data_IF_573280864547
#
_entry.id   IF_573280864547
#
_cell.length_a   1.000
_cell.length_b   1.000
_cell.length_c   1.000
_cell.angle_alpha   90.00
_cell.angle_beta   90.00
_cell.angle_gamma   90.00
#
_symmetry.space_group_name_H-M   'P 1'
#
loop_
_entity.id
_entity.type
_entity.pdbx_description
1 polymer ?
#
# COMPACT_ATOMS: atom_id res chain seq x y z
N UNK A 1 -22.75 1.59 -18.13
CA UNK A 1 -22.48 3.00 -18.21
C UNK A 1 -21.06 2.62 -18.43
N UNK A 2 -20.35 3.24 -19.24
CA UNK A 2 -18.68 3.39 -19.99
C UNK A 2 -18.30 4.70 -18.55
N UNK A 3 -17.58 3.65 -17.42
CA UNK A 3 -16.36 4.39 -16.74
C UNK A 3 -14.87 4.71 -16.96
N UNK A 4 -14.59 5.96 -16.73
CA UNK A 4 -13.10 6.24 -16.98
C UNK A 4 -12.62 6.22 -15.67
N UNK A 5 -11.12 5.58 -15.12
CA UNK A 5 -10.32 6.09 -14.14
C UNK A 5 -9.57 7.33 -14.35
N UNK A 6 -9.31 8.21 -14.00
CA UNK A 6 -8.67 10.08 -14.16
C UNK A 6 -7.72 9.79 -13.15
N UNK A 7 -6.15 9.25 -13.69
CA UNK A 7 -4.83 9.82 -12.64
C UNK A 7 -5.39 11.35 -12.16
N UNK A 8 -5.10 11.51 -10.53
CA UNK A 8 -5.49 12.41 -10.13
C UNK A 8 -4.07 13.63 -10.37
N UNK A 9 -3.11 12.67 -10.71
CA UNK A 9 -1.83 13.93 -11.50
C UNK A 9 -2.58 14.85 -12.76
N UNK A 10 -3.57 14.20 -13.83
CA UNK A 10 -3.79 14.84 -14.35
C UNK A 10 -4.66 16.16 -14.29
N UNK A 11 -5.88 15.80 -13.33
CA UNK A 11 -6.87 16.56 -12.84
C UNK A 11 -6.03 17.85 -12.06
N UNK A 12 -4.78 17.44 -11.21
CA UNK A 12 -4.17 18.47 -11.01
C UNK A 12 -3.29 19.48 -11.48
N UNK A 13 -3.24 19.03 -13.00
CA UNK A 13 -1.98 19.83 -13.74
C UNK A 13 -3.35 20.58 -14.84
N UNK A 14 -4.32 20.18 -15.08
CA UNK A 14 -5.04 21.10 -15.27
C UNK A 14 -5.94 21.74 -14.85
N UNK A 15 -5.30 22.82 -13.79
CA UNK A 15 -6.00 23.47 -12.86
C UNK A 15 -5.26 24.44 -12.26
N UNK A 16 -3.92 24.84 -12.73
CA UNK A 16 -2.72 25.30 -12.72
C UNK A 16 -3.07 26.82 -12.51
N UNK A 17 -4.58 27.12 -13.29
CA UNK A 17 -4.62 28.37 -13.86
C UNK A 17 -5.48 29.55 -12.43
N UNK A 18 -5.37 28.89 -11.37
CA UNK A 18 -6.00 29.50 -10.08
C UNK A 18 -5.13 29.82 -8.47
N UNK A 19 -4.82 30.44 -8.19
CA UNK A 19 -3.92 31.10 -7.49
C UNK A 19 -4.38 30.44 -6.03
N UNK A 20 -5.65 30.14 -5.63
CA UNK A 20 -5.78 29.31 -4.74
C UNK A 20 -6.18 27.98 -4.83
N UNK A 21 -5.90 27.20 -3.88
CA UNK A 21 -5.97 25.79 -3.92
C UNK A 21 -7.55 25.91 -2.76
N UNK A 22 -8.22 25.71 -3.40
CA UNK A 22 -9.74 25.53 -2.96
C UNK A 22 -9.96 23.78 -3.27
N UNK A 23 -9.67 23.10 -2.43
CA UNK A 23 -10.25 21.49 -2.27
C UNK A 23 -11.59 21.34 -1.78
N UNK A 24 -12.25 21.34 -2.34
CA UNK A 24 -13.54 21.43 -2.36
C UNK A 24 -14.36 19.83 -3.07
N UNK A 25 -14.98 19.13 -2.94
CA UNK A 25 -15.18 17.96 -3.76
C UNK A 25 -16.51 18.70 -4.58
N UNK A 26 -17.06 19.61 -4.90
CA UNK A 26 -18.00 20.40 -5.59
C UNK A 26 -17.06 20.66 -6.95
N UNK A 27 -15.63 21.41 -6.24
CA UNK A 27 -14.61 21.71 -7.03
C UNK A 27 -14.07 20.70 -8.17
N UNK A 28 -13.81 19.38 -7.33
CA UNK A 28 -13.20 18.39 -8.10
C UNK A 28 -13.88 17.68 -8.91
N UNK A 29 -15.21 17.52 -8.49
CA UNK A 29 -16.23 17.13 -9.62
C UNK A 29 -16.27 17.80 -10.87
N UNK A 30 -16.28 19.30 -10.61
CA UNK A 30 -16.07 20.23 -12.00
C UNK A 30 -14.64 19.92 -12.88
N UNK A 31 -13.84 19.90 -11.78
CA UNK A 31 -12.18 19.48 -12.66
C UNK A 31 -12.63 17.85 -13.46
N UNK A 32 -12.97 17.50 -12.55
CA UNK A 32 -12.59 15.72 -13.55
C UNK A 32 -13.68 15.76 -14.58
N UNK A 33 -14.94 17.06 -14.69
CA UNK A 33 -15.62 16.71 -16.02
C UNK A 33 -14.93 17.67 -16.67
N UNK A 34 -14.73 18.64 -16.44
CA UNK A 34 -13.78 19.41 -17.72
C UNK A 34 -12.54 18.26 -18.21
N UNK A 35 -11.96 17.54 -17.77
CA UNK A 35 -10.79 16.53 -17.89
C UNK A 35 -11.12 16.09 -18.94
N UNK A 36 -12.82 15.17 -18.50
CA UNK A 36 -13.42 14.66 -19.39
C UNK A 36 -14.05 14.78 -21.01
N UNK A 37 -14.37 15.93 -20.37
CA UNK A 37 -14.45 16.87 -21.78
C UNK A 37 -13.61 17.41 -22.56
N UNK A 38 -12.24 17.63 -22.56
CA UNK A 38 -10.80 17.89 -23.36
C UNK A 38 -9.47 17.02 -23.22
N UNK A 39 -10.29 15.64 -23.22
CA UNK A 39 -8.78 14.78 -22.71
C UNK A 39 -9.96 13.36 -23.00
N UNK A 40 -8.94 13.21 -24.66
CA UNK A 40 -9.78 11.63 -24.88
C UNK A 40 -9.55 10.32 -24.00
N UNK A 41 -10.50 10.34 -22.92
CA UNK A 41 -10.35 9.15 -21.67
C UNK A 41 -10.19 7.81 -22.43
N UNK A 42 -9.71 6.93 -22.23
CA UNK A 42 -9.83 5.40 -22.63
C UNK A 42 -10.50 4.83 -21.68
N UNK A 43 -11.88 4.60 -21.78
CA UNK A 43 -12.29 3.47 -21.47
C UNK A 43 -12.05 2.61 -20.28
N UNK A 44 -11.90 2.70 -18.82
CA UNK A 44 -11.44 2.05 -17.82
C UNK A 44 -11.92 0.02 -17.76
N UNK A 45 -11.08 -0.84 -18.73
CA UNK A 45 -11.47 -2.43 -18.06
C UNK A 45 -11.59 -2.56 -17.13
N UNK A 46 -12.39 -2.95 -16.31
CA UNK A 46 -12.98 -3.25 -14.78
C UNK A 46 -12.09 -4.58 -14.57
N UNK A 47 -11.38 -5.00 -13.45
CA UNK A 47 -10.45 -6.41 -13.44
C UNK A 47 -11.82 -6.84 -13.45
N UNK A 48 -11.12 -8.42 -13.62
CA UNK A 48 -11.98 -9.63 -13.46
C UNK A 48 -12.13 -9.92 -11.84
N UNK A 49 -13.12 -10.52 -11.62
CA UNK A 49 -13.57 -10.92 -10.39
C UNK A 49 -12.22 -11.73 -9.34
N UNK A 50 -11.81 -12.48 -10.17
CA UNK A 50 -10.32 -13.25 -10.09
C UNK A 50 -9.52 -12.71 -9.63
N UNK A 51 -9.02 -11.49 -10.64
CA UNK A 51 -7.74 -10.79 -10.51
C UNK A 51 -8.55 -9.62 -9.31
N UNK A 52 -9.58 -8.88 -9.17
CA UNK A 52 -9.39 -8.88 -7.76
C UNK A 52 -9.23 -9.53 -6.37
N UNK A 53 -9.12 -10.81 -6.77
CA UNK A 53 -9.20 -11.83 -5.69
C UNK A 53 -7.45 -12.16 -5.45
N UNK A 54 -6.93 -12.32 -6.69
CA UNK A 54 -5.59 -11.93 -6.79
C UNK A 54 -4.84 -10.98 -6.39
N UNK A 55 -5.46 -9.74 -5.85
CA UNK A 55 -5.13 -8.87 -6.10
C UNK A 55 -5.14 -8.72 -4.21
N UNK A 56 -6.03 -9.18 -3.97
CA UNK A 56 -6.47 -8.83 -2.16
C UNK A 56 -5.48 -10.01 -1.96
N UNK A 57 -5.62 -11.09 -2.26
CA UNK A 57 -4.54 -12.36 -1.41
C UNK A 57 -3.20 -12.07 -1.69
N UNK A 58 -2.62 -11.36 -2.65
CA UNK A 58 -1.40 -11.08 -2.91
C UNK A 58 -1.04 -9.54 -1.51
N UNK A 59 -1.86 -9.13 -1.37
CA UNK A 59 -2.00 -7.90 -0.42
C UNK A 59 -1.67 -8.28 0.78
N UNK A 60 -2.86 -9.40 1.26
CA UNK A 60 -2.98 -10.30 2.60
C UNK A 60 -1.56 -11.00 2.76
N UNK A 61 -0.45 -11.19 1.58
CA UNK A 61 0.81 -12.31 1.44
C UNK A 61 1.19 -11.21 2.13
N UNK A 62 1.34 -10.15 1.63
CA UNK A 62 2.82 -9.00 2.37
C UNK A 62 2.61 -8.55 3.62
N UNK A 63 1.28 -8.24 3.71
CA UNK A 63 0.61 -8.12 4.99
C UNK A 63 1.05 -8.83 6.74
N UNK A 64 1.17 -9.99 6.20
CA UNK A 64 1.66 -11.14 6.53
C UNK A 64 3.20 -11.03 7.22
N UNK A 65 3.88 -11.40 5.57
CA UNK A 65 5.29 -11.16 6.10
C UNK A 65 5.71 -10.09 6.62
N UNK A 66 4.98 -8.75 6.19
CA UNK A 66 5.97 -7.81 6.97
C UNK A 66 4.91 -7.86 8.86
N UNK A 67 4.40 -8.36 8.95
CA UNK A 67 3.77 -8.98 10.46
C UNK A 67 5.32 -9.81 11.39
N UNK A 68 5.19 -10.80 10.53
CA UNK A 68 6.23 -12.03 10.44
C UNK A 68 7.64 -10.93 11.12
N UNK A 69 8.03 -10.40 10.62
CA UNK A 69 9.12 -9.24 10.48
C UNK A 69 9.13 -8.82 11.61
N UNK A 70 8.21 -7.46 11.86
CA UNK A 70 7.68 -7.09 12.78
C UNK A 70 8.03 -7.37 14.72
N UNK A 71 7.43 -8.92 14.36
CA UNK A 71 7.44 -9.69 15.30
C UNK A 71 9.00 -10.17 15.63
N UNK A 72 9.66 -10.88 14.74
CA UNK A 72 10.55 -11.32 14.76
C UNK A 72 11.76 -10.31 15.01
N UNK A 73 12.08 -8.92 15.12
CA UNK A 73 12.20 -7.81 15.33
C UNK A 73 12.21 -7.60 16.62
N UNK A 74 11.03 -7.53 17.20
CA UNK A 74 10.73 -7.34 18.49
C UNK A 74 11.23 -8.34 19.46
N UNK A 75 11.02 -10.01 19.14
CA UNK A 75 11.64 -10.89 19.66
C UNK A 75 13.65 -11.15 19.79
N UNK A 76 13.75 -10.80 18.79
CA UNK A 76 15.42 -9.91 19.10
C UNK A 76 15.38 -9.05 19.81
N UNK A 77 14.53 -8.04 19.97
CA UNK A 77 15.68 -7.04 20.85
C UNK A 77 14.73 -7.34 22.28
N UNK A 78 13.72 -8.24 22.38
CA UNK A 78 13.53 -8.67 24.02
C UNK A 78 14.58 -9.37 24.69
N UNK A 79 14.78 -10.30 23.46
CA UNK A 79 15.93 -11.53 23.79
C UNK A 79 17.46 -10.18 24.38
N UNK A 80 17.72 -9.14 23.61
CA UNK A 80 19.24 -8.49 23.53
C UNK A 80 18.77 -7.75 25.25
N UNK A 81 17.92 -7.79 25.39
CA UNK A 81 17.79 -7.26 27.18
C UNK A 81 18.14 -8.49 27.80
N UNK A 82 17.19 -9.29 28.04
CA UNK A 82 16.78 -10.15 28.86
C UNK A 82 17.81 -11.18 28.94
N UNK A 83 18.62 -11.72 28.19
CA UNK A 83 19.74 -12.98 27.30
C UNK A 83 20.15 -12.37 26.71
N UNK A 84 21.29 -11.76 27.03
CA UNK A 84 22.88 -10.78 25.91
C UNK A 84 23.50 -12.08 25.06
N UNK A 85 23.35 -13.33 25.64
CA UNK A 85 24.33 -14.48 25.32
C UNK A 85 23.84 -15.17 24.41
N UNK A 86 22.37 -15.23 24.36
CA UNK A 86 21.52 -16.49 23.53
C UNK A 86 22.57 -15.55 21.79
N UNK A 87 21.83 -14.16 21.63
CA UNK A 87 22.74 -13.92 19.87
C UNK A 87 24.19 -14.99 19.76
N UNK A 88 25.05 -14.95 20.88
CA UNK A 88 26.17 -15.29 20.20
C UNK A 88 25.71 -16.85 19.96
N UNK A 89 24.75 -17.67 20.21
CA UNK A 89 24.80 -18.71 20.28
C UNK A 89 24.05 -19.23 19.09
N UNK A 90 22.95 -18.36 18.49
CA UNK A 90 22.04 -18.73 17.45
C UNK A 90 22.40 -17.43 16.13
N UNK A 91 22.72 -17.48 15.62
CA UNK A 91 22.44 -16.15 14.49
C UNK A 91 21.50 -15.76 13.87
N UNK A 92 20.32 -16.48 13.98
CA UNK A 92 19.29 -16.14 13.48
C UNK A 92 18.49 -16.76 14.58
N UNK A 93 17.93 -15.54 15.42
CA UNK A 93 16.89 -16.25 16.98
C UNK A 93 15.75 -16.86 16.42
N UNK A 94 15.02 -16.56 15.16
CA UNK A 94 14.00 -16.99 14.14
C UNK A 94 14.26 -18.55 14.05
N UNK A 95 15.13 -18.71 13.99
CA UNK A 95 15.03 -20.39 13.38
C UNK A 95 14.24 -21.30 14.33
N UNK A 96 13.90 -22.62 13.58
CA UNK A 96 12.92 -23.68 14.02
C UNK A 96 13.86 -23.84 15.44
N UNK A 97 14.98 -24.21 15.49
CA UNK A 97 15.83 -24.93 16.42
C UNK A 97 15.89 -23.90 17.94
N UNK A 98 16.10 -22.54 17.33
CA UNK A 98 15.92 -21.49 18.38
C UNK A 98 14.90 -21.36 19.30
N UNK A 99 13.47 -21.15 18.69
CA UNK A 99 12.41 -21.50 19.01
C UNK A 99 11.78 -22.05 19.75
N UNK A 100 12.65 -23.32 19.12
CA UNK A 100 12.26 -24.58 20.37
C UNK A 100 12.84 -24.68 21.96
N UNK A 101 13.87 -23.52 21.95
CA UNK A 101 15.06 -23.81 23.07
C UNK A 101 14.35 -22.50 23.49
N UNK A 102 13.04 -21.47 23.43
CA UNK A 102 12.54 -20.96 23.61
C UNK A 102 11.31 -21.38 24.47
#
# INVERSE_FOLDING_TARGET
>A
FDCSVINPIITKNSTNINIRKLHNDKFDSKKAALVGLNVSLKTSILPDDSVVDLRNLVRDYYYFKDLQSAVALKLTAELKVSFPAYAKVFSKVTTQSSLKLL
#
